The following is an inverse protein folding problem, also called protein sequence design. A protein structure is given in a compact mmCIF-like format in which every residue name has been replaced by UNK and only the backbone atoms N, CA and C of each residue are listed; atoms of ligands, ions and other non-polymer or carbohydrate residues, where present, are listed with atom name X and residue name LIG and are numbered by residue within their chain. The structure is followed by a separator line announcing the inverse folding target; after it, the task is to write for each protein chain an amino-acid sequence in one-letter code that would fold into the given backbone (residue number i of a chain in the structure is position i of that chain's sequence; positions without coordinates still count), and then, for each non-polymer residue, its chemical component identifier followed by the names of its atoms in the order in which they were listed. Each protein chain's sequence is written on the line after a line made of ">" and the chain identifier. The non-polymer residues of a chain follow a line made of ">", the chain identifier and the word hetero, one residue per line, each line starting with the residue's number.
data_IF_556978234098
#
_entry.id   IF_556978234098
#
_cell.length_a   1.000
_cell.length_b   1.000
_cell.length_c   1.000
_cell.angle_alpha   90.00
_cell.angle_beta   90.00
_cell.angle_gamma   90.00
#
_symmetry.space_group_name_H-M   'P 1'
#
loop_
_entity.id
_entity.type
_entity.pdbx_description
1 polymer ?
#
# COMPACT_ATOMS: atom_id res chain seq x y z
N UNK A 1 3.43 -7.32 -5.87
CA UNK A 1 4.84 -7.83 -5.45
C UNK A 1 5.10 -8.99 -6.16
N UNK A 2 6.62 -9.27 -6.01
CA UNK A 2 7.25 -10.53 -6.90
C UNK A 2 6.53 -11.82 -5.83
N UNK A 3 6.60 -13.48 -6.62
CA UNK A 3 6.55 -14.24 -6.13
C UNK A 3 6.67 -14.27 -4.69
N UNK A 4 6.14 -14.49 -3.44
CA UNK A 4 6.01 -14.80 -2.40
C UNK A 4 5.90 -13.73 -1.50
N UNK A 5 5.08 -12.32 -1.85
CA UNK A 5 4.58 -11.69 -0.90
C UNK A 5 3.09 -11.93 -0.17
N UNK A 6 2.61 -11.22 0.75
CA UNK A 6 1.46 -11.63 1.71
C UNK A 6 0.43 -11.10 0.69
N UNK A 7 0.52 -10.39 -0.34
CA UNK A 7 -0.59 -9.76 -0.94
C UNK A 7 -0.25 -10.48 -2.57
N UNK A 8 -1.68 -10.32 -3.05
CA UNK A 8 -1.76 -10.47 -4.30
C UNK A 8 -2.41 -9.08 -5.09
N UNK A 9 -2.82 -9.18 -6.80
CA UNK A 9 -2.85 -8.40 -7.32
C UNK A 9 -4.48 -9.20 -8.18
N UNK A 10 -5.77 -8.48 -7.87
CA UNK A 10 -6.75 -8.96 -8.33
C UNK A 10 -7.25 -8.42 -9.46
N UNK A 11 -7.94 -8.98 -10.73
CA UNK A 11 -8.15 -8.60 -11.91
C UNK A 11 -8.70 -7.45 -11.77
N UNK A 12 -9.30 -6.73 -10.57
CA UNK A 12 -10.04 -5.39 -10.51
C UNK A 12 -8.85 -4.41 -10.14
N UNK A 13 -7.48 -4.59 -10.23
CA UNK A 13 -6.51 -3.64 -9.93
C UNK A 13 -6.25 -3.81 -8.20
N UNK A 14 -6.86 -4.30 -7.46
CA UNK A 14 -6.74 -4.39 -6.29
C UNK A 14 -5.85 -5.29 -5.39
N UNK A 15 -4.48 -4.50 -4.52
CA UNK A 15 -3.57 -5.79 -4.16
C UNK A 15 -4.64 -5.67 -2.54
N UNK A 16 -4.57 -7.50 -2.41
CA UNK A 16 -5.20 -7.61 -1.18
C UNK A 16 -4.59 -9.00 -0.54
N UNK A 17 -5.48 -9.31 0.56
CA UNK A 17 -5.15 -10.17 1.22
C UNK A 17 -6.51 -10.60 2.47
N UNK A 18 -7.16 -11.67 2.73
CA UNK A 18 -8.17 -11.51 3.62
C UNK A 18 -8.40 -12.98 4.36
N UNK A 19 -8.02 -12.47 5.75
CA UNK A 19 -7.71 -13.68 6.41
C UNK A 19 -9.27 -14.72 6.69
N UNK A 20 -10.00 -14.11 6.20
CA UNK A 20 -11.26 -15.03 6.51
C UNK A 20 -11.63 -16.23 5.44
N UNK A 21 -10.43 -16.06 4.07
CA UNK A 21 -10.65 -17.30 3.02
C UNK A 21 -9.75 -17.42 2.80
N UNK A 22 -7.88 -17.12 3.57
CA UNK A 22 -6.90 -17.40 3.19
C UNK A 22 -5.96 -17.58 4.35
N UNK A 23 -5.52 -18.50 4.43
CA UNK A 23 -4.26 -18.96 5.36
C UNK A 23 -3.13 -18.43 4.79
N UNK A 24 -2.42 -17.12 5.39
CA UNK A 24 -1.02 -17.42 5.28
C UNK A 24 -0.05 -18.03 5.81
N UNK A 25 1.15 -18.87 5.48
CA UNK A 25 2.61 -18.58 6.42
C UNK A 25 3.84 -18.08 5.85
N UNK A 26 4.40 -17.51 6.79
CA UNK A 26 5.80 -17.40 6.43
C UNK A 26 6.67 -18.07 7.01
N UNK A 27 7.94 -18.10 5.62
CA UNK A 27 8.81 -18.89 5.63
C UNK A 27 10.20 -18.10 5.86
N UNK A 28 10.85 -18.16 7.23
CA UNK A 28 11.88 -17.48 7.69
C UNK A 28 13.12 -17.70 7.08
N UNK A 29 13.02 -18.72 6.42
CA UNK A 29 14.58 -19.47 5.27
C UNK A 29 14.38 -18.58 4.21
N UNK A 30 13.45 -18.22 3.28
CA UNK A 30 13.23 -17.92 2.03
C UNK A 30 12.26 -16.44 2.15
N UNK A 31 11.99 -15.88 3.13
CA UNK A 31 11.52 -14.50 2.87
C UNK A 31 10.28 -14.40 2.14
N UNK A 32 9.82 -15.79 2.14
CA UNK A 32 8.31 -15.78 1.03
C UNK A 32 6.74 -16.02 2.26
N UNK A 33 6.10 -15.56 1.82
CA UNK A 33 4.61 -16.05 2.59
C UNK A 33 4.18 -17.30 1.22
N UNK A 34 3.34 -18.40 2.00
CA UNK A 34 3.03 -19.24 1.23
C UNK A 34 1.19 -19.17 1.60
N UNK A 35 0.69 -18.74 0.58
CA UNK A 35 -1.25 -19.10 0.54
C UNK A 35 -1.39 -19.68 0.32
N UNK A 36 -2.83 -20.38 0.98
CA UNK A 36 -3.66 -21.25 0.20
C UNK A 36 -4.92 -21.30 1.07
N UNK A 37 -5.68 -21.25 -0.18
CA UNK A 37 -7.47 -21.42 -0.06
C UNK A 37 -8.09 -21.76 1.50
N UNK A 38 -8.78 -21.27 2.25
CA UNK A 38 -9.05 -21.56 3.40
C UNK A 38 -10.18 -21.27 4.20
N UNK A 39 -11.49 -21.18 4.66
CA UNK A 39 -12.14 -20.42 6.00
C UNK A 39 -11.65 -20.24 7.15
N UNK A 40 -11.93 -19.12 7.54
CA UNK A 40 -11.65 -18.96 9.08
C UNK A 40 -13.30 -18.74 9.94
N UNK A 41 -13.62 -20.06 10.45
CA UNK A 41 -14.35 -20.53 10.87
C UNK A 41 -15.05 -20.15 12.11
N UNK A 42 -14.11 -19.63 13.44
CA UNK A 42 -14.31 -19.17 14.27
C UNK A 42 -13.13 -18.08 14.73
N UNK A 43 -13.67 -16.85 14.38
CA UNK A 43 -12.89 -15.55 14.30
C UNK A 43 -12.45 -15.22 15.86
N UNK A 44 -13.35 -16.16 16.63
CA UNK A 44 -13.20 -15.24 18.52
C UNK A 44 -12.04 -16.32 19.19
N UNK A 45 -11.60 -17.33 18.90
CA UNK A 45 -10.96 -18.23 19.31
C UNK A 45 -10.34 -18.77 18.68
N UNK A 46 -10.30 -18.83 17.13
CA UNK A 46 -9.09 -19.45 16.34
C UNK A 46 -8.44 -17.90 15.33
N UNK A 47 -7.05 -18.67 15.11
CA UNK A 47 -5.73 -17.25 14.89
C UNK A 47 -6.28 -17.29 13.50
N UNK A 48 -6.64 -16.29 12.50
CA UNK A 48 -7.20 -16.53 11.62
C UNK A 48 -6.00 -15.90 10.30
N UNK A 49 -5.44 -15.15 11.23
CA UNK A 49 -4.02 -14.60 10.62
C UNK A 49 -2.76 -15.17 11.50
N UNK A 50 -2.24 -16.10 11.63
CA UNK A 50 -0.69 -16.97 12.55
C UNK A 50 0.10 -16.99 11.79
N UNK A 51 1.03 -15.99 10.25
CA UNK A 51 1.77 -16.33 9.64
C UNK A 51 3.08 -17.09 10.20
N UNK A 52 3.34 -17.51 11.95
CA UNK A 52 4.64 -18.21 12.07
C UNK A 52 3.80 -19.30 12.42
N UNK A 53 2.28 -19.72 12.63
CA UNK A 53 2.17 -20.96 13.11
C UNK A 53 1.16 -20.72 13.78
N UNK A 54 0.16 -21.08 14.61
CA UNK A 54 -0.55 -21.56 15.54
C UNK A 54 -1.02 -21.84 17.22
N UNK A 55 0.53 -22.10 17.55
CA UNK A 55 1.57 -22.55 18.38
C UNK A 55 1.30 -21.19 19.79
N UNK A 56 0.58 -21.54 20.49
CA UNK A 56 0.32 -20.47 21.67
C UNK A 56 1.84 -20.39 22.80
N UNK A 57 1.96 -21.61 22.53
CA UNK A 57 3.31 -22.17 23.90
C UNK A 57 4.47 -21.26 23.34
N UNK A 58 4.79 -21.01 22.13
CA UNK A 58 6.20 -20.72 21.59
C UNK A 58 5.75 -19.08 21.08
N UNK A 59 4.69 -18.59 21.81
CA UNK A 59 4.64 -16.87 21.41
C UNK A 59 4.25 -16.26 19.99
N UNK A 60 3.48 -17.09 19.32
CA UNK A 60 3.61 -17.16 17.55
C UNK A 60 2.84 -16.10 17.22
N UNK A 61 1.53 -15.95 17.99
CA UNK A 61 0.13 -14.83 18.26
C UNK A 61 1.48 -13.66 18.30
N UNK A 62 2.37 -13.26 18.79
CA UNK A 62 3.05 -12.08 19.13
C UNK A 62 4.18 -11.83 18.05
N UNK A 63 3.17 -10.88 17.11
CA UNK A 63 4.46 -10.87 15.77
C UNK A 63 3.97 -9.28 15.53
N UNK A 64 4.86 -8.39 14.62
CA UNK A 64 5.02 -7.39 13.92
C UNK A 64 5.00 -7.87 12.65
N UNK A 65 4.06 -6.84 11.84
CA UNK A 65 4.22 -6.91 9.98
C UNK A 65 4.09 -4.90 9.89
N UNK A 66 5.29 -5.21 9.30
CA UNK A 66 5.18 -3.76 8.16
C UNK A 66 5.00 -3.53 6.61
N UNK A 67 4.42 -2.92 5.96
CA UNK A 67 4.49 -2.64 4.75
C UNK A 67 4.41 -1.11 4.71
N UNK A 68 5.65 -1.02 3.38
CA UNK A 68 6.05 0.50 2.90
C UNK A 68 5.80 0.25 1.31
N UNK A 69 4.82 1.31 1.28
CA UNK A 69 4.84 1.63 -0.65
C UNK A 69 4.45 2.99 -1.10
N UNK A 70 5.84 3.14 -1.94
CA UNK A 70 5.60 4.60 -2.66
C UNK A 70 4.55 4.01 -3.65
N UNK A 71 3.62 5.70 -3.85
CA UNK A 71 2.17 5.77 -4.98
C UNK A 71 2.32 6.76 -5.37
N UNK A 72 1.59 7.05 -6.57
CA UNK A 72 1.21 8.21 -7.23
C UNK A 72 -0.06 8.82 -6.90
N UNK A 73 -0.21 9.82 -6.53
CA UNK A 73 -1.76 10.58 -6.03
C UNK A 73 -2.22 10.66 -7.20
N UNK A 74 -3.50 9.81 -7.90
CA UNK A 74 -3.43 9.38 -9.46
C UNK A 74 -4.91 11.14 -9.43
N UNK A 75 -4.97 11.66 -10.66
CA UNK A 75 -6.08 12.86 -11.12
C UNK A 75 -7.37 12.77 -10.40
N UNK A 76 -7.70 13.52 -9.87
CA UNK A 76 -9.41 13.45 -8.23
C UNK A 76 -9.29 12.36 -7.72
N UNK A 77 -7.92 11.54 -7.38
CA UNK A 77 -7.63 10.87 -6.61
C UNK A 77 -8.53 9.38 -6.85
N UNK A 78 -8.77 9.07 -7.94
CA UNK A 78 -9.56 8.13 -8.97
C UNK A 78 -8.31 6.89 -9.62
N UNK A 79 -8.63 5.56 -9.90
CA UNK A 79 -8.03 4.64 -10.69
C UNK A 79 -9.16 3.83 -10.82
N UNK A 80 -8.75 3.93 -12.74
CA UNK A 80 -9.74 3.13 -13.22
C UNK A 80 -11.12 3.37 -13.02
N UNK A 81 -11.92 5.00 -12.87
CA UNK A 81 -12.73 5.56 -12.48
C UNK A 81 -13.40 5.28 -11.11
N UNK A 82 -12.26 4.48 -10.19
CA UNK A 82 -12.98 4.13 -8.98
C UNK A 82 -11.94 4.93 -8.08
N UNK A 83 -12.98 5.19 -7.03
CA UNK A 83 -12.00 6.06 -5.50
C UNK A 83 -10.56 5.29 -5.31
N UNK A 84 -9.62 5.53 -5.09
CA UNK A 84 -8.09 5.07 -4.52
C UNK A 84 -8.59 4.92 -3.39
N UNK A 85 -8.16 4.04 -2.72
CA UNK A 85 -8.89 3.33 -1.44
C UNK A 85 -7.29 2.32 -0.44
N UNK A 86 -7.18 2.80 0.79
CA UNK A 86 -6.73 1.79 1.59
C UNK A 86 -7.69 1.46 2.11
N UNK A 87 -7.74 -0.26 2.55
CA UNK A 87 -8.70 -0.55 3.53
C UNK A 87 -8.19 -1.61 4.29
N UNK A 88 -8.26 -1.88 5.48
CA UNK A 88 -7.74 -2.23 6.54
C UNK A 88 -8.82 -2.94 7.49
N UNK A 89 -8.66 -4.68 7.70
CA UNK A 89 -9.45 -4.82 8.87
C UNK A 89 -8.75 -5.84 10.18
N UNK A 90 -8.76 -5.60 11.35
CA UNK A 90 -7.65 -6.28 11.74
C UNK A 90 -7.98 -6.73 13.23
N UNK A 91 -7.52 -7.36 14.45
CA UNK A 91 -7.32 -7.68 15.67
C UNK A 91 -5.93 -6.93 15.97
N UNK A 92 -6.09 -6.54 17.32
CA UNK A 92 -5.24 -5.58 17.70
C UNK A 92 -4.22 -4.35 16.55
N UNK A 93 -3.29 -4.18 17.05
CA UNK A 93 -2.75 -2.08 16.68
C UNK A 93 -2.59 -2.34 15.32
N UNK A 94 -2.82 -1.48 14.69
CA UNK A 94 -2.92 -0.74 13.50
C UNK A 94 -2.52 0.78 13.22
N UNK A 95 -1.14 0.98 12.60
CA UNK A 95 -0.99 2.38 12.51
C UNK A 95 -1.13 2.57 10.82
N UNK A 96 -1.43 3.59 10.40
CA UNK A 96 -0.70 4.43 9.13
C UNK A 96 -0.74 5.63 8.78
N UNK A 97 0.64 5.73 8.34
CA UNK A 97 1.12 6.80 8.08
C UNK A 97 1.41 7.02 6.27
N UNK A 98 1.34 8.38 6.00
CA UNK A 98 1.27 8.79 4.71
C UNK A 98 2.01 10.19 5.14
N UNK A 99 3.40 10.06 4.15
CA UNK A 99 4.75 11.32 4.39
C UNK A 99 4.70 11.43 5.82
N UNK A 100 5.00 10.15 6.61
CA UNK A 100 5.52 10.14 7.94
C UNK A 100 4.63 10.81 8.87
N UNK A 101 3.09 11.21 8.36
CA UNK A 101 2.11 12.05 9.25
C UNK A 101 0.83 10.48 9.55
N UNK A 102 0.91 9.92 10.97
CA UNK A 102 0.13 9.58 11.14
C UNK A 102 -2.03 9.69 10.58
N UNK A 103 -2.05 8.87 10.04
CA UNK A 103 -3.39 9.15 9.52
C UNK A 103 -4.47 8.09 9.94
N UNK A 104 -4.19 7.08 9.97
CA UNK A 104 -4.82 5.92 10.77
C UNK A 104 -4.68 5.64 11.83
N UNK A 105 -4.78 5.46 13.27
CA UNK A 105 -4.89 5.00 13.75
C UNK A 105 -5.95 4.18 14.92
N UNK A 106 -5.61 2.60 14.74
CA UNK A 106 -6.33 1.54 15.48
C UNK A 106 -5.40 1.12 16.75
N UNK A 107 -4.51 1.74 17.23
CA UNK A 107 -3.93 1.08 18.22
C UNK A 107 -4.64 1.06 19.47
N UNK A 108 -4.32 -0.18 20.26
CA UNK A 108 -4.88 -0.88 21.58
C UNK A 108 -5.02 -2.54 21.29
N UNK A 109 -5.60 -2.96 22.47
CA UNK A 109 -6.26 -4.32 22.03
C UNK A 109 -7.48 -4.05 22.17
N UNK A 110 -7.97 -4.84 20.88
CA UNK A 110 -9.65 -4.75 20.55
C UNK A 110 -9.77 -6.17 19.85
N UNK A 111 -11.03 -6.38 19.71
CA UNK A 111 -11.57 -7.28 18.35
C UNK A 111 -11.02 -6.54 17.03
N UNK A 112 -11.17 -7.39 15.77
CA UNK A 112 -10.81 -6.94 14.81
C UNK A 112 -12.19 -5.24 15.11
N UNK A 113 -11.02 -4.56 14.07
CA UNK A 113 -12.03 -3.34 13.67
C UNK A 113 -10.90 -3.12 12.16
N UNK A 114 -12.73 -2.09 11.69
CA UNK A 114 -12.35 -1.58 10.25
C UNK A 114 -11.81 0.08 10.19
N UNK A 115 -10.74 0.03 9.50
CA UNK A 115 -10.12 1.49 9.14
C UNK A 115 -10.37 1.53 7.72
N UNK A 116 -10.78 2.67 6.78
CA UNK A 116 -10.50 3.39 5.64
C UNK A 116 -9.77 4.13 5.16
N UNK A 117 -9.28 4.71 4.49
CA UNK A 117 -8.73 5.97 3.51
C UNK A 117 -9.29 6.02 2.52
N UNK A 118 -9.87 7.18 2.21
CA UNK A 118 -10.41 7.04 0.61
C UNK A 118 -9.65 8.80 -0.16
N UNK A 119 -8.95 8.28 -1.00
CA UNK A 119 -8.16 9.46 -1.62
C UNK A 119 -8.56 10.18 -2.51
N UNK A 120 -9.85 9.94 -2.90
CA UNK A 120 -10.42 11.19 -3.95
C UNK A 120 -11.30 11.73 -2.91
N UNK A 121 -11.41 11.37 -1.91
CA UNK A 121 -12.66 12.54 -0.92
C UNK A 121 -11.79 13.26 0.24
N UNK A 122 -10.90 12.67 0.38
CA UNK A 122 -9.49 12.48 1.44
C UNK A 122 -10.35 12.19 3.04
N UNK A 123 -11.29 11.38 3.04
CA UNK A 123 -11.76 10.87 4.28
C UNK A 123 -10.82 9.65 4.72
N UNK A 124 -10.99 9.77 6.11
CA UNK A 124 -10.54 8.99 7.11
C UNK A 124 -11.55 8.21 7.77
N UNK A 125 -12.41 6.43 7.97
CA UNK A 125 -12.92 6.15 8.51
C UNK A 125 -12.42 5.04 9.24
N UNK A 126 -13.25 4.97 10.82
CA UNK A 126 -12.74 3.76 11.16
C UNK A 126 -13.80 3.53 12.47
N UNK A 127 -13.72 2.47 12.67
CA UNK A 127 -14.81 1.75 14.20
C UNK A 127 -14.44 2.25 15.24
N UNK A 128 -15.12 3.57 15.58
CA UNK A 128 -14.96 4.42 17.06
C UNK A 128 -15.59 3.79 18.43
N UNK A 129 -16.37 2.70 18.12
CA UNK A 129 -16.96 2.15 18.90
C UNK A 129 -15.93 1.76 20.15
N UNK A 130 -15.62 0.76 19.66
CA UNK A 130 -14.74 0.19 20.27
C UNK A 130 -13.09 0.15 20.58
N UNK A 131 -12.18 1.00 19.15
CA UNK A 131 -11.17 1.28 19.22
C UNK A 131 -10.50 2.05 20.81
N UNK A 132 -8.99 2.24 21.01
CA UNK A 132 -8.36 2.70 21.97
C UNK A 132 -7.60 3.61 21.67
N UNK A 133 -7.36 3.25 20.02
CA UNK A 133 -6.19 4.25 19.58
C UNK A 133 -6.69 5.61 19.74
N UNK A 134 -5.93 6.89 19.65
CA UNK A 134 -6.05 8.34 19.47
C UNK A 134 -6.34 8.94 17.90
N UNK A 135 -7.92 8.86 17.44
CA UNK A 135 -8.11 8.48 16.23
C UNK A 135 -7.84 10.22 15.91
N UNK A 136 -6.69 10.57 15.32
CA UNK A 136 -6.03 11.78 14.66
C UNK A 136 -6.85 12.95 13.99
N UNK A 137 -8.21 12.25 13.26
CA UNK A 137 -9.05 12.99 12.41
C UNK A 137 -9.57 12.69 11.25
N UNK A 138 -10.53 12.74 11.15
CA UNK A 138 -11.75 12.39 10.42
C UNK A 138 -10.97 12.90 8.42
N UNK A 139 -9.95 13.38 8.31
CA UNK A 139 -9.65 13.35 6.70
C UNK A 139 -8.03 13.16 7.00
N UNK A 140 -7.42 13.23 5.61
CA UNK A 140 -6.57 13.56 5.53
C UNK A 140 -5.55 15.01 5.78
N UNK A 141 -6.24 16.04 5.17
CA UNK A 141 -6.02 17.49 5.55
C UNK A 141 -6.04 17.81 7.47
N UNK A 142 -7.14 17.21 7.53
CA UNK A 142 -6.61 17.47 9.07
C UNK A 142 -5.54 16.49 10.22
N UNK A 143 -5.34 15.48 9.67
CA UNK A 143 -4.08 14.78 9.85
C UNK A 143 -2.70 15.21 9.59
N UNK A 144 -3.04 16.08 8.66
CA UNK A 144 -1.27 16.52 8.08
C UNK A 144 -1.57 18.12 8.62
N UNK A 145 -2.65 19.15 8.58
CA UNK A 145 -2.92 20.43 9.64
C UNK A 145 -2.61 19.91 11.10
N UNK A 146 -3.00 18.71 11.76
CA UNK A 146 -2.82 18.34 13.06
C UNK A 146 -1.04 18.00 13.41
N UNK A 147 -0.66 17.89 12.35
CA UNK A 147 1.18 17.47 12.33
C UNK A 147 1.28 18.82 11.83
N UNK A 148 0.88 20.18 12.00
CA UNK A 148 1.91 21.25 11.40
C UNK A 148 2.36 20.53 9.77
N UNK A 149 1.93 20.15 9.04
CA UNK A 149 2.33 19.80 7.72
C UNK A 149 0.93 19.89 6.88
N UNK A 150 1.15 19.88 5.42
CA UNK A 150 0.18 20.25 4.13
C UNK A 150 -0.13 19.00 3.56
N UNK A 151 -0.85 18.57 3.50
CA UNK A 151 -1.54 17.12 2.31
C UNK A 151 -1.35 17.97 1.04
N UNK A 152 -0.31 16.90 0.63
CA UNK A 152 -0.25 17.75 -1.16
C UNK A 152 -1.05 16.71 -2.17
N UNK A 153 -2.03 17.04 -2.41
CA UNK A 153 -2.85 16.10 -3.37
C UNK A 153 -2.66 16.46 -4.78
N UNK A 154 -1.33 17.20 -5.58
CA UNK A 154 -1.09 17.13 -6.66
C UNK A 154 -1.18 15.99 -7.23
N UNK A 155 -1.71 15.88 -8.49
CA UNK A 155 -1.63 14.64 -9.40
C UNK A 155 -0.45 14.45 -9.90
N UNK A 156 -0.01 13.12 -9.58
CA UNK A 156 1.15 12.65 -9.99
C UNK A 156 2.20 13.01 -9.27
N UNK A 157 2.00 13.30 -7.67
CA UNK A 157 2.88 13.47 -6.42
C UNK A 157 3.26 12.32 -6.20
N UNK A 158 4.27 12.13 -5.89
CA UNK A 158 4.71 10.53 -5.00
C UNK A 158 4.93 10.88 -3.32
N UNK A 159 4.09 9.76 -3.07
CA UNK A 159 3.45 10.05 -1.79
C UNK A 159 3.74 8.10 -0.92
N UNK A 160 4.73 8.29 -0.05
CA UNK A 160 5.17 7.00 0.88
C UNK A 160 3.89 6.57 1.52
N UNK A 161 3.65 5.35 1.75
CA UNK A 161 2.51 5.16 3.18
C UNK A 161 3.55 3.67 3.82
N UNK A 162 3.29 3.78 4.73
CA UNK A 162 3.59 3.23 6.07
C UNK A 162 2.70 2.29 7.10
N UNK A 163 2.49 1.31 6.43
CA UNK A 163 1.79 0.13 7.56
C UNK A 163 2.04 -0.45 8.29
N UNK A 164 1.47 -0.62 9.89
CA UNK A 164 2.28 -0.78 10.74
C UNK A 164 0.96 -1.92 11.62
N UNK A 165 1.24 -3.03 11.74
CA UNK A 165 0.07 -4.18 12.25
C UNK A 165 1.67 -4.79 13.29
N UNK A 166 0.27 -4.93 14.67
CA UNK A 166 0.93 -6.02 15.63
C UNK A 166 -0.42 -6.56 16.52
N UNK A 167 0.30 -7.87 16.32
CA UNK A 167 -0.67 -8.73 16.87
C UNK A 167 -0.12 -9.16 18.30
N UNK A 168 -0.65 -9.07 19.43
CA UNK A 168 0.04 -9.08 20.88
C UNK A 168 -0.69 -10.23 21.47
N UNK A 169 -1.62 -11.32 20.83
CA UNK A 169 -1.47 -12.76 21.04
C UNK A 169 -2.90 -12.98 22.03
N UNK A 170 -3.42 -14.10 22.11
CA UNK A 170 -4.23 -15.30 22.99
C UNK A 170 -5.57 -15.18 22.47
N UNK A 171 -5.37 -15.09 21.13
CA UNK A 171 -6.53 -16.08 20.01
C UNK A 171 -7.15 -14.92 19.28
N UNK A 172 -8.03 -15.14 18.60
CA UNK A 172 -9.16 -14.00 17.32
C UNK A 172 -7.80 -13.13 16.62
N UNK A 173 -6.17 -13.34 16.33
CA UNK A 173 -6.06 -12.83 15.29
C UNK A 173 -6.23 -12.64 13.57
N UNK A 174 -6.62 -11.59 13.25
CA UNK A 174 -7.43 -11.53 11.83
C UNK A 174 -6.69 -10.13 11.23
N UNK A 175 -6.85 -10.40 9.99
CA UNK A 175 -6.13 -9.44 8.83
C UNK A 175 -6.36 -9.67 7.57
N UNK A 176 -6.54 -8.45 6.97
CA UNK A 176 -7.25 -7.97 6.11
C UNK A 176 -6.86 -6.30 4.77
N UNK A 177 -6.63 -6.38 3.90
CA UNK A 177 -5.83 -5.37 3.76
C UNK A 177 -6.51 -5.67 2.04
N UNK A 178 -7.01 -4.08 1.81
CA UNK A 178 -6.96 -4.03 0.41
C UNK A 178 -6.88 -2.42 0.45
N UNK A 179 -6.20 -2.67 -1.15
CA UNK A 179 -5.81 -1.41 -1.69
C UNK A 179 -5.99 -1.00 -3.06
N UNK A 180 -5.98 0.18 -3.88
CA UNK A 180 -5.69 -0.20 -5.54
C UNK A 180 -4.80 1.01 -5.47
N UNK A 181 -3.74 1.44 -4.51
CA UNK A 181 -2.47 2.76 -4.68
C UNK A 181 -1.95 2.19 -5.93
N UNK A 182 -2.02 3.24 -6.79
CA UNK A 182 -0.64 2.59 -7.78
C UNK A 182 1.09 2.70 -7.24
N UNK A 183 0.90 1.81 -6.80
CA UNK A 183 2.12 1.61 -6.26
C UNK A 183 3.21 1.87 -7.52
N UNK A 184 4.02 2.87 -7.08
CA UNK A 184 5.59 2.91 -7.83
C UNK A 184 6.58 1.91 -7.59
N UNK A 185 6.94 1.18 -8.97
CA UNK A 185 8.28 -0.15 -8.78
C UNK A 185 9.23 0.52 -8.48
N UNK A 186 9.89 -0.41 -7.53
CA UNK A 186 11.15 0.13 -6.74
C UNK A 186 12.22 0.30 -7.83
N UNK A 187 12.66 0.20 -8.88
CA UNK A 187 13.24 -0.08 -9.50
C UNK A 187 12.64 1.27 -11.06
N UNK A 188 11.99 2.13 -10.90
CA UNK A 188 11.00 2.92 -11.77
C UNK A 188 12.33 4.23 -11.86
N UNK A 189 13.02 4.62 -12.84
CA UNK A 189 13.24 6.43 -12.92
C UNK A 189 12.31 6.63 -13.46
N UNK A 190 11.92 7.81 -12.35
CA UNK A 190 10.54 8.75 -12.72
C UNK A 190 11.72 10.42 -13.70
N UNK A 191 11.16 10.43 -14.68
CA UNK A 191 11.44 11.62 -15.78
C UNK A 191 10.49 12.49 -15.79
N UNK A 192 10.48 13.79 -14.84
CA UNK A 192 9.74 14.68 -14.90
C UNK A 192 10.07 16.01 -15.49
N UNK A 193 8.94 16.20 -16.38
CA UNK A 193 9.20 17.63 -17.23
C UNK A 193 8.18 18.74 -17.35
N UNK A 194 8.65 19.72 -16.18
CA UNK A 194 7.89 21.31 -15.89
C UNK A 194 7.89 22.13 -17.08
N UNK A 195 6.78 22.18 -17.68
CA UNK A 195 6.92 23.03 -18.94
C UNK A 195 6.24 24.57 -18.56
N UNK A 196 6.82 25.83 -18.17
CA UNK A 196 6.09 27.69 -18.01
C UNK A 196 5.43 27.94 -18.82
N UNK A 197 4.56 28.38 -18.88
CA UNK A 197 4.09 29.52 -20.09
C UNK A 197 2.73 28.97 -20.62
N UNK A 198 2.97 29.44 -22.40
CA UNK A 198 2.03 28.79 -22.98
C UNK A 198 2.20 27.02 -23.52
N UNK A 199 1.58 26.15 -23.04
CA UNK A 199 1.94 24.62 -23.42
C UNK A 199 1.09 24.26 -25.17
N UNK A 200 2.73 24.56 -25.46
CA UNK A 200 1.90 23.77 -27.09
C UNK A 200 1.94 21.86 -26.75
N UNK A 201 0.75 21.63 -26.69
CA UNK A 201 0.01 19.92 -26.66
C UNK A 201 1.09 19.05 -27.36
N UNK A 202 1.38 20.06 -28.65
CA UNK A 202 2.31 18.94 -29.76
C UNK A 202 3.51 18.74 -29.48
N UNK A 203 4.34 19.42 -28.92
CA UNK A 203 6.08 19.92 -28.59
C UNK A 203 5.83 18.61 -28.10
N UNK A 204 6.88 17.58 -28.41
CA UNK A 204 7.88 16.39 -28.01
C UNK A 204 9.13 16.80 -27.76
N UNK A 205 9.27 16.12 -26.42
CA UNK A 205 10.71 16.93 -25.78
C UNK A 205 11.84 15.26 -25.78
N UNK A 206 13.09 15.27 -26.27
CA UNK A 206 13.84 14.05 -26.56
C UNK A 206 14.59 14.08 -24.96
N UNK A 207 15.32 13.02 -24.38
CA UNK A 207 15.53 12.58 -23.27
C UNK A 207 16.34 11.63 -23.81
N UNK A 208 17.96 11.77 -23.05
CA UNK A 208 18.84 10.82 -22.59
C UNK A 208 19.20 10.71 -21.72
N UNK A 209 19.57 9.17 -21.48
CA UNK A 209 19.53 8.65 -20.35
C UNK A 209 21.12 8.19 -20.19
N UNK A 210 21.77 8.66 -19.17
CA UNK A 210 23.35 8.05 -18.71
C UNK A 210 23.80 7.53 -17.49
N UNK A 211 23.96 6.23 -17.32
CA UNK A 211 23.97 5.28 -16.33
C UNK A 211 25.80 5.30 -15.77
N UNK A 212 25.82 5.79 -14.17
CA UNK A 212 27.24 5.82 -13.85
C UNK A 212 27.34 7.05 -14.67
N UNK A 213 29.19 7.07 -14.40
CA UNK A 213 29.87 7.90 -15.11
C UNK A 213 30.07 7.95 -16.48
N UNK A 214 29.11 6.98 -17.61
CA UNK A 214 29.33 6.44 -18.76
C UNK A 214 29.16 8.33 -19.38
N UNK A 215 29.78 8.60 -20.56
CA UNK A 215 29.56 9.41 -21.42
C UNK A 215 28.93 9.62 -23.02
N UNK A 216 28.72 7.90 -22.91
CA UNK A 216 27.69 7.69 -23.77
C UNK A 216 26.59 7.25 -23.25
N UNK A 217 25.36 7.67 -24.16
CA UNK A 217 23.42 7.42 -23.26
C UNK A 217 23.36 5.73 -23.14
N UNK A 218 22.47 5.66 -22.59
CA UNK A 218 22.39 4.26 -22.30
C UNK A 218 21.26 3.40 -23.70
N UNK A 219 21.72 2.57 -24.09
CA UNK A 219 21.42 2.15 -25.25
C UNK A 219 20.36 0.70 -24.98
N UNK A 220 20.46 0.76 -23.61
CA UNK A 220 19.11 -0.88 -23.28
C UNK A 220 17.41 -0.39 -23.29
N UNK A 221 17.02 -1.56 -23.09
CA UNK A 221 15.90 -1.75 -23.64
C UNK A 221 14.97 -0.99 -22.08
N UNK A 222 13.52 -0.52 -22.40
CA UNK A 222 12.95 -0.06 -21.31
C UNK A 222 11.32 -0.10 -21.88
N UNK A 223 10.56 -0.66 -20.08
CA UNK A 223 9.13 -0.60 -20.50
C UNK A 223 8.36 0.43 -20.41
N UNK A 224 7.40 0.88 -20.43
CA UNK A 224 6.27 1.49 -20.01
C UNK A 224 5.64 1.26 -18.71
N UNK A 225 4.88 1.67 -17.91
CA UNK A 225 4.09 1.37 -17.16
C UNK A 225 2.96 2.32 -17.30
N UNK A 226 1.82 1.98 -16.86
CA UNK A 226 0.54 2.83 -16.22
C UNK A 226 0.74 3.04 -15.47
N UNK A 227 1.22 4.17 -14.56
CA UNK A 227 1.07 4.33 -12.87
C UNK A 227 -0.72 3.84 -12.47
N UNK A 228 -1.41 4.15 -13.21
CA UNK A 228 -2.36 4.06 -12.12
C UNK A 228 -3.10 2.35 -12.47
N UNK A 229 -2.78 1.84 -13.27
CA UNK A 229 -2.80 0.17 -13.27
C UNK A 229 -2.12 -0.65 -12.89
N UNK A 230 -0.70 -0.28 -13.03
CA UNK A 230 0.44 -1.07 -12.94
C UNK A 230 0.60 -2.18 -13.92
N UNK A 231 0.11 -1.70 -15.71
CA UNK A 231 -0.04 -2.38 -16.32
C UNK A 231 1.25 -1.89 -17.16
N UNK A 232 1.98 -2.73 -17.86
CA UNK A 232 2.84 -2.67 -18.84
C UNK A 232 1.96 -1.82 -20.02
N UNK A 233 2.48 -0.82 -20.17
CA UNK A 233 1.98 -0.28 -21.74
C UNK A 233 2.77 -0.65 -23.33
N UNK A 234 4.38 -0.39 -22.99
CA UNK A 234 4.86 -0.95 -23.32
C UNK A 234 5.87 -1.72 -23.17
N UNK A 235 5.98 -2.59 -23.73
CA UNK A 235 7.39 -3.46 -23.59
C UNK A 235 8.56 -3.29 -24.61
N UNK A 236 9.96 -3.81 -23.81
CA UNK A 236 11.02 -3.79 -25.08
C UNK A 236 10.71 -2.98 -26.25
N UNK A 237 10.73 -1.76 -25.54
CA UNK A 237 11.39 -0.73 -26.00
C UNK A 237 12.95 -0.51 -26.81
N UNK A 238 13.64 -0.01 -27.81
CA UNK A 238 14.95 0.35 -27.31
C UNK A 238 15.32 1.64 -27.21
N UNK A 239 16.45 2.32 -26.11
CA UNK A 239 16.36 4.10 -26.15
C UNK A 239 16.68 4.51 -27.67
N UNK A 240 15.52 5.46 -28.39
CA UNK A 240 16.40 5.65 -30.04
C UNK A 240 15.54 5.42 -30.96
N UNK A 241 14.57 4.91 -31.12
CA UNK A 241 13.32 4.48 -31.81
C UNK A 241 12.47 5.68 -31.76
#
# INVERSE_FOLDING_TARGET
>A
EPDGGLLTLDKDGYYGFDADFQKATYDTVSNKFTRIDWTCTDQASTPCFAPFGDDSENNKYSFGMNLGAEFYMPEYGKVNNQDMVFDFTGDDDVWVFIDDVLVLDLGGIHQALDGSINFATGKITYDRTQSHGNHPAGTIDQAFANAGKRWDSTPYKTHHLSFFYLERGDGGSNCKIKFNLPVKPSKAIDIEKEALGTIDADKQFQFQLFVDDSLTPYQGEYSVYNAYTNQVVQSDKSIGD
#
